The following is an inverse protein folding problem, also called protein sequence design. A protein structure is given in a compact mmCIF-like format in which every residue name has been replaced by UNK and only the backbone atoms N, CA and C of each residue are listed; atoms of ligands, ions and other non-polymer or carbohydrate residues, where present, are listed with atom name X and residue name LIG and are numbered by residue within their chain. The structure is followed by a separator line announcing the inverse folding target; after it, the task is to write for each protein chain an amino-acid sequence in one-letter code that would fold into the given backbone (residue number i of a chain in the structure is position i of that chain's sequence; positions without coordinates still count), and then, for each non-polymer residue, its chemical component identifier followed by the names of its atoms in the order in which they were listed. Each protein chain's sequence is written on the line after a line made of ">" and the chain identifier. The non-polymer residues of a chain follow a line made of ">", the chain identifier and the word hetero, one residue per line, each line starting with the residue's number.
data_IF_381259882635
#
_entry.id   IF_381259882635
#
_cell.length_a   1.000
_cell.length_b   1.000
_cell.length_c   1.000
_cell.angle_alpha   90.00
_cell.angle_beta   90.00
_cell.angle_gamma   90.00
#
_symmetry.space_group_name_H-M   'P 1'
#
loop_
_entity.id
_entity.type
_entity.pdbx_description
1 polymer ?
#
# COMPACT_ATOMS: atom_id res chain seq x y z
N UNK A 1 -22.04 -44.43 -11.67
CA UNK A 1 -23.05 -43.61 -10.95
C UNK A 1 -22.31 -43.48 -9.54
N UNK A 2 -21.50 -42.56 -8.75
CA UNK A 2 -21.42 -42.22 -7.73
C UNK A 2 -21.48 -40.66 -7.63
N UNK A 3 -22.90 -39.89 -7.18
CA UNK A 3 -23.42 -38.70 -6.90
C UNK A 3 -22.17 -37.50 -6.79
N UNK A 4 -22.02 -36.52 -7.76
CA UNK A 4 -21.68 -35.35 -6.80
C UNK A 4 -22.22 -34.77 -6.49
N UNK A 5 -22.14 -34.83 -4.84
CA UNK A 5 -22.80 -33.68 -3.72
C UNK A 5 -21.63 -32.64 -3.78
N UNK A 6 -22.05 -31.17 -4.28
CA UNK A 6 -21.51 -30.38 -3.87
C UNK A 6 -21.84 -29.81 -2.74
N UNK A 7 -20.84 -29.92 -1.43
CA UNK A 7 -20.80 -28.78 -0.62
C UNK A 7 -20.88 -27.54 -0.63
N UNK A 8 -21.36 -27.05 -0.48
CA UNK A 8 -21.72 -25.54 -0.59
C UNK A 8 -21.28 -24.81 0.71
N UNK A 9 -19.80 -25.20 0.84
CA UNK A 9 -19.22 -24.76 2.49
C UNK A 9 -17.74 -24.06 2.08
N UNK A 10 -17.86 -23.96 0.90
CA UNK A 10 -16.54 -22.77 -0.05
C UNK A 10 -16.19 -21.29 0.03
N UNK A 11 -17.36 -21.00 -0.09
CA UNK A 11 -18.12 -19.61 -0.31
C UNK A 11 -18.62 -18.90 1.13
N UNK A 12 -18.83 -19.42 2.64
CA UNK A 12 -18.83 -18.31 3.41
C UNK A 12 -18.19 -17.62 4.09
N UNK A 13 -16.71 -17.46 3.31
CA UNK A 13 -15.52 -16.62 4.23
C UNK A 13 -15.68 -15.57 3.16
N UNK A 14 -16.13 -15.64 1.74
CA UNK A 14 -15.63 -14.97 1.09
C UNK A 14 -16.30 -13.49 0.88
N UNK A 15 -17.88 -14.21 1.11
CA UNK A 15 -19.46 -13.49 1.03
C UNK A 15 -19.01 -12.14 2.00
N UNK A 16 -18.53 -12.50 3.07
CA UNK A 16 -18.07 -11.01 4.46
C UNK A 16 -16.92 -11.00 4.33
N UNK A 17 -16.14 -11.08 3.48
CA UNK A 17 -14.65 -10.30 3.40
C UNK A 17 -15.09 -9.05 2.39
N UNK A 18 -14.11 -8.22 3.46
CA UNK A 18 -14.05 -6.43 2.75
C UNK A 18 -13.46 -6.57 2.09
N UNK A 19 -13.44 -5.02 1.17
CA UNK A 19 -12.72 -4.89 0.22
C UNK A 19 -11.76 -4.40 -0.25
N UNK A 20 -11.26 -4.38 1.44
CA UNK A 20 -10.05 -4.22 1.19
C UNK A 20 -8.62 -5.15 1.58
N UNK A 21 -9.93 -6.30 1.67
CA UNK A 21 -8.94 -7.61 1.55
C UNK A 21 -8.71 -8.31 -0.01
N UNK A 22 -7.95 -9.49 0.09
CA UNK A 22 -7.04 -9.88 -1.04
C UNK A 22 -8.11 -10.48 -2.07
N UNK A 23 -9.14 -10.75 -1.71
CA UNK A 23 -10.54 -11.20 -2.47
C UNK A 23 -11.89 -10.81 -2.06
N UNK A 24 -12.79 -10.15 -2.47
CA UNK A 24 -13.96 -9.80 -1.87
C UNK A 24 -15.26 -10.10 -2.97
N UNK A 25 -16.82 -10.27 -2.87
CA UNK A 25 -17.77 -10.20 -3.51
C UNK A 25 -18.48 -8.58 -3.75
N UNK A 26 -19.05 -8.61 -5.24
CA UNK A 26 -19.53 -7.56 -5.14
C UNK A 26 -21.18 -7.98 -5.89
N UNK A 27 -21.82 -7.27 -4.73
CA UNK A 27 -23.23 -6.93 -5.88
C UNK A 27 -23.72 -7.12 -7.35
N UNK A 28 -24.38 -8.25 -7.89
CA UNK A 28 -24.68 -7.51 -9.22
C UNK A 28 -25.37 -6.31 -9.37
N UNK A 29 -26.01 -5.76 -9.16
CA UNK A 29 -27.08 -4.75 -8.53
C UNK A 29 -25.38 -3.62 -9.13
N UNK A 30 -24.80 -4.10 -8.47
CA UNK A 30 -23.51 -2.66 -8.21
C UNK A 30 -23.06 -2.68 -9.47
N UNK A 31 -22.27 -4.26 -9.83
CA UNK A 31 -21.80 -4.39 -10.98
C UNK A 31 -22.71 -3.33 -11.93
N UNK A 32 -24.00 -3.93 -12.53
CA UNK A 32 -24.77 -3.60 -13.26
C UNK A 32 -24.87 -2.10 -13.38
N UNK A 33 -25.22 -1.18 -12.22
CA UNK A 33 -25.13 0.38 -11.92
C UNK A 33 -23.97 0.76 -12.47
N UNK A 34 -22.47 0.07 -12.81
CA UNK A 34 -21.39 0.75 -13.47
C UNK A 34 -21.13 0.65 -14.65
N UNK A 35 -22.45 -0.51 -15.03
CA UNK A 35 -21.99 -0.51 -16.85
C UNK A 35 -21.23 -1.86 -17.00
N UNK A 36 -21.36 -2.47 -15.83
CA UNK A 36 -20.73 -4.16 -16.30
C UNK A 36 -19.23 -3.94 -16.16
N UNK A 37 -18.71 -2.19 -15.66
CA UNK A 37 -16.87 -2.59 -15.63
C UNK A 37 -16.43 -3.60 -15.02
N UNK A 38 -15.86 -4.29 -15.05
CA UNK A 38 -14.96 -5.37 -14.16
C UNK A 38 -13.78 -4.79 -13.65
N UNK A 39 -13.53 -3.69 -13.77
CA UNK A 39 -12.18 -3.24 -13.17
C UNK A 39 -12.28 -3.33 -11.41
N UNK A 40 -10.99 -4.17 -11.31
CA UNK A 40 -11.01 -4.38 -9.86
C UNK A 40 -10.97 -2.88 -8.71
N UNK A 41 -9.93 -2.26 -9.79
CA UNK A 41 -9.40 -0.70 -8.99
C UNK A 41 -11.01 -0.05 -8.50
N UNK A 42 -12.12 -0.05 -9.29
CA UNK A 42 -13.36 -0.01 -9.08
C UNK A 42 -14.32 -0.39 -7.98
N UNK A 43 -14.13 -1.21 -7.46
CA UNK A 43 -14.68 -1.45 -6.38
C UNK A 43 -13.59 -2.24 -5.63
N UNK A 44 -12.24 -1.97 -5.37
CA UNK A 44 -11.11 -2.12 -4.25
C UNK A 44 -11.38 -1.43 -3.32
N UNK A 45 -11.11 -1.29 -2.42
CA UNK A 45 -11.45 -0.02 -1.25
C UNK A 45 -9.85 -0.47 -0.58
N UNK A 46 -8.77 1.09 -1.05
CA UNK A 46 -7.41 0.79 -0.96
C UNK A 46 -7.39 1.84 0.81
N UNK A 47 -7.04 0.88 1.54
CA UNK A 47 -6.37 1.78 2.51
C UNK A 47 -5.48 2.37 2.49
N UNK A 48 -5.38 3.88 2.88
CA UNK A 48 -4.11 4.89 2.38
C UNK A 48 -3.91 4.64 3.95
N UNK A 49 -2.80 4.22 4.37
CA UNK A 49 -2.34 4.50 5.42
C UNK A 49 -1.44 6.15 5.38
N UNK A 50 -2.23 6.00 6.67
CA UNK A 50 -1.35 7.67 6.80
C UNK A 50 0.26 7.54 6.74
N UNK A 51 0.74 7.90 6.15
CA UNK A 51 2.32 8.13 6.14
C UNK A 51 2.45 9.07 6.54
N UNK A 52 3.14 8.93 8.03
CA UNK A 52 3.56 10.45 9.11
C UNK A 52 4.80 11.04 7.69
N UNK A 53 4.50 12.05 6.95
CA UNK A 53 5.58 12.79 6.59
C UNK A 53 6.01 14.05 7.67
N UNK A 54 7.41 13.69 6.98
CA UNK A 54 8.33 15.21 8.16
C UNK A 54 8.24 16.04 7.66
N UNK A 55 7.59 17.36 8.57
CA UNK A 55 8.06 18.49 8.41
C UNK A 55 8.69 19.06 7.22
N UNK A 56 8.90 19.75 6.22
CA UNK A 56 9.09 20.34 5.77
C UNK A 56 11.21 20.98 6.10
N UNK A 57 10.72 21.50 7.32
CA UNK A 57 11.72 22.42 8.09
C UNK A 57 12.51 21.26 8.75
N UNK A 58 12.09 19.91 9.41
CA UNK A 58 12.69 19.09 9.66
C UNK A 58 13.71 18.37 8.85
N UNK A 59 12.91 18.00 7.51
CA UNK A 59 14.19 17.98 6.61
C UNK A 59 15.14 18.70 5.93
N UNK A 60 14.85 20.18 5.88
CA UNK A 60 15.83 21.05 5.81
C UNK A 60 17.42 20.86 7.22
N UNK A 61 16.25 20.81 8.91
CA UNK A 61 17.49 20.61 9.50
C UNK A 61 18.22 19.21 9.35
N UNK A 62 17.60 18.28 9.05
CA UNK A 62 18.42 17.01 8.82
C UNK A 62 19.26 17.26 7.50
N UNK A 63 19.43 17.53 6.38
CA UNK A 63 20.04 18.48 5.48
C UNK A 63 21.24 18.76 5.47
N UNK A 64 20.91 20.00 6.62
CA UNK A 64 22.40 21.08 7.10
C UNK A 64 23.17 20.41 8.10
N UNK A 65 22.44 19.31 8.87
CA UNK A 65 23.34 18.59 9.93
C UNK A 65 24.05 17.53 8.60
N UNK A 66 23.81 16.77 7.66
CA UNK A 66 24.18 16.11 6.97
C UNK A 66 25.43 16.72 6.00
N UNK A 67 25.22 17.98 5.42
CA UNK A 67 26.57 18.89 4.79
C UNK A 67 27.57 18.88 5.59
N UNK A 68 27.24 19.36 6.93
CA UNK A 68 28.51 19.67 8.46
C UNK A 68 29.15 18.12 8.42
N UNK A 69 28.59 17.06 8.21
CA UNK A 69 29.39 15.97 8.42
C UNK A 69 29.90 15.61 7.37
N UNK A 70 28.92 15.50 5.90
CA UNK A 70 30.43 15.73 4.79
C UNK A 70 31.58 16.71 4.73
N UNK A 71 31.30 17.75 5.47
CA UNK A 71 32.65 18.91 5.21
C UNK A 71 33.62 18.50 6.46
N UNK A 72 33.30 18.12 7.66
CA UNK A 72 34.03 17.76 8.01
C UNK A 72 34.84 16.28 7.74
N UNK A 73 33.92 15.51 7.09
CA UNK A 73 34.98 14.07 6.62
C UNK A 73 35.48 14.37 5.40
N UNK A 74 35.54 15.45 4.80
CA UNK A 74 36.21 15.93 3.45
C UNK A 74 37.82 16.59 4.16
N UNK A 75 37.39 17.47 5.46
CA UNK A 75 38.77 18.36 5.26
C UNK A 75 40.04 17.12 6.27
N UNK A 76 39.09 16.29 7.03
CA UNK A 76 39.67 14.84 7.49
C UNK A 76 40.63 14.71 6.61
N UNK A 77 39.90 14.10 5.65
CA UNK A 77 40.94 13.19 3.96
C UNK A 77 41.67 13.90 3.60
N UNK A 78 41.11 15.68 3.26
CA UNK A 78 42.83 16.64 3.20
C UNK A 78 43.76 16.26 4.01
N UNK A 79 43.61 16.17 5.17
CA UNK A 79 44.34 16.29 6.44
C UNK A 79 45.60 15.15 6.00
N UNK A 80 44.82 14.05 5.69
CA UNK A 80 45.57 12.75 5.61
C UNK A 80 46.82 13.28 4.91
N UNK A 81 46.43 14.02 3.20
CA UNK A 81 47.35 13.70 2.43
C UNK A 81 48.21 15.06 2.71
N UNK A 82 48.42 15.74 3.33
CA UNK A 82 49.87 16.47 3.88
C UNK A 82 50.78 15.64 5.03
#
# INVERSE_FOLDING_TARGET
>A
MRSLGGDDSTYAPERERLRTAQSFCVPKSDIAAQGYDLSLNRYKEVVHEQVDHLAPQEILANLAKLEVEIQQGMEKLEALLK
#
